data_IF_191988543322
#
_entry.id   IF_191988543322
#
_cell.length_a   1.000
_cell.length_b   1.000
_cell.length_c   1.000
_cell.angle_alpha   90.00
_cell.angle_beta   90.00
_cell.angle_gamma   90.00
#
_symmetry.space_group_name_H-M   'P 1'
#
loop_
_entity.id
_entity.type
_entity.pdbx_description
1 polymer ?
#
# COMPACT_ATOMS: atom_id res chain seq x y z
N UNK A 1 11.77 19.32 3.94
CA UNK A 1 12.99 18.80 2.75
C UNK A 1 13.87 19.93 2.78
N UNK A 2 14.10 21.12 4.10
CA UNK A 2 14.78 21.94 4.13
C UNK A 2 15.43 22.01 5.67
N UNK A 3 15.33 21.33 6.29
CA UNK A 3 15.62 21.94 8.06
C UNK A 3 16.81 20.52 8.72
N UNK A 4 17.12 19.53 8.06
CA UNK A 4 18.12 18.70 8.83
C UNK A 4 19.22 19.21 8.12
N UNK A 5 19.79 20.03 6.66
CA UNK A 5 21.15 20.26 5.82
C UNK A 5 21.47 21.40 6.99
N UNK A 6 20.70 22.42 7.43
CA UNK A 6 21.02 23.43 7.80
C UNK A 6 21.85 23.22 9.21
N UNK A 7 21.70 22.31 10.04
CA UNK A 7 22.90 22.10 11.28
C UNK A 7 23.93 21.60 11.36
N UNK A 8 24.65 21.40 9.68
CA UNK A 8 25.82 20.40 9.69
C UNK A 8 26.38 21.74 9.32
N UNK A 9 26.18 22.67 8.64
CA UNK A 9 26.72 23.80 8.28
C UNK A 9 27.67 24.88 9.21
N UNK A 10 26.58 25.04 10.42
CA UNK A 10 27.21 25.71 11.69
C UNK A 10 28.61 25.70 12.52
N UNK A 11 28.58 24.71 12.12
CA UNK A 11 30.08 23.67 12.90
C UNK A 11 31.41 24.26 12.16
N UNK A 12 31.50 24.87 11.55
CA UNK A 12 32.26 25.51 10.68
C UNK A 12 33.11 26.93 10.45
N UNK A 13 32.34 27.50 11.50
CA UNK A 13 32.49 29.68 11.64
C UNK A 13 32.92 29.83 12.94
N UNK A 14 33.73 29.06 13.81
CA UNK A 14 33.79 30.01 15.09
C UNK A 14 35.34 30.67 15.01
N UNK A 15 35.49 31.58 14.20
CA UNK A 15 36.43 32.55 14.06
C UNK A 15 36.92 33.59 15.00
N UNK A 16 36.92 33.96 15.74
CA UNK A 16 37.54 35.53 16.97
C UNK A 16 36.33 36.13 17.68
N UNK A 17 36.24 36.10 19.18
CA UNK A 17 35.28 37.35 19.50
C UNK A 17 36.45 38.43 20.13
N UNK A 18 35.79 39.91 19.05
CA UNK A 18 36.01 40.88 19.55
C UNK A 18 34.81 41.94 19.34
N UNK A 19 33.97 42.66 20.35
CA UNK A 19 33.87 43.50 20.21
C UNK A 19 32.87 44.26 19.24
N UNK A 20 31.53 44.24 19.55
CA UNK A 20 30.47 45.94 19.33
C UNK A 20 29.54 45.13 20.60
N UNK A 21 29.23 45.52 21.39
CA UNK A 21 27.91 45.65 22.55
C UNK A 21 27.48 47.02 21.94
N UNK A 22 26.04 46.91 21.23
CA UNK A 22 24.85 48.12 21.37
C UNK A 22 23.34 47.37 21.01
N UNK A 23 23.10 46.21 20.60
CA UNK A 23 21.74 45.97 21.03
C UNK A 23 21.54 44.12 20.80
N UNK A 24 22.11 43.92 21.59
CA UNK A 24 22.53 42.76 21.75
C UNK A 24 21.13 41.82 22.83
N UNK A 25 20.19 40.95 22.07
CA UNK A 25 19.31 40.45 22.46
C UNK A 25 19.62 39.71 24.00
N UNK A 26 18.45 40.13 25.02
CA UNK A 26 18.97 39.43 26.09
C UNK A 26 19.74 38.08 26.43
N UNK A 27 20.42 37.74 27.39
CA UNK A 27 21.40 36.74 27.65
C UNK A 27 20.54 35.14 27.13
N UNK A 28 19.62 35.44 27.81
CA UNK A 28 18.36 34.19 28.18
C UNK A 28 17.77 33.42 26.63
N UNK A 29 18.33 34.22 25.24
CA UNK A 29 18.06 33.99 24.10
C UNK A 29 19.61 32.83 23.77
N UNK A 30 20.44 33.23 23.87
CA UNK A 30 21.49 32.49 23.60
C UNK A 30 21.38 30.72 23.49
N UNK A 31 21.72 30.33 22.02
CA UNK A 31 21.85 28.71 22.27
C UNK A 31 23.18 28.69 22.71
N UNK A 32 23.39 27.62 23.89
CA UNK A 32 24.80 27.21 24.08
C UNK A 32 24.92 26.18 23.78
N UNK A 33 26.28 25.31 23.86
CA UNK A 33 26.98 23.73 23.64
C UNK A 33 26.12 22.73 24.28
N UNK A 34 25.02 22.60 25.74
CA UNK A 34 24.20 21.99 26.36
C UNK A 34 22.73 21.90 25.61
N UNK A 35 22.67 23.04 25.21
CA UNK A 35 21.17 22.97 23.95
C UNK A 35 21.32 22.67 22.76
N UNK A 36 22.89 22.63 21.98
CA UNK A 36 23.16 21.65 20.71
C UNK A 36 23.20 20.70 20.66
N UNK A 37 24.07 20.13 22.15
CA UNK A 37 23.87 19.00 22.03
C UNK A 37 22.93 17.91 22.58
N UNK A 38 22.09 18.47 23.35
CA UNK A 38 20.44 18.20 23.42
C UNK A 38 19.66 17.66 22.19
N UNK A 39 19.99 19.07 21.41
CA UNK A 39 19.17 19.05 20.24
C UNK A 39 19.64 17.74 18.95
N UNK A 40 20.95 17.82 19.14
CA UNK A 40 21.61 16.49 18.52
C UNK A 40 21.02 14.49 18.53
N UNK A 41 21.06 14.61 20.62
CA UNK A 41 20.56 13.67 20.99
C UNK A 41 19.00 13.46 20.79
N UNK A 42 18.19 14.54 20.16
CA UNK A 42 16.65 14.55 20.30
C UNK A 42 16.81 14.17 18.21
N UNK A 43 17.98 14.44 17.53
CA UNK A 43 18.01 14.53 16.48
C UNK A 43 18.15 12.37 15.93
N UNK A 44 18.75 11.80 17.20
CA UNK A 44 19.41 11.11 17.26
C UNK A 44 17.79 10.14 17.13
N UNK A 45 17.45 10.13 17.97
CA UNK A 45 15.67 10.22 18.83
C UNK A 45 14.75 10.24 17.58
N UNK A 46 14.64 10.75 17.09
CA UNK A 46 13.49 11.32 15.74
C UNK A 46 13.84 10.51 14.61
N UNK A 47 15.29 9.77 14.01
CA UNK A 47 15.91 9.58 13.07
C UNK A 47 14.95 8.18 13.03
N UNK A 48 14.31 7.59 13.64
CA UNK A 48 13.90 6.52 13.29
C UNK A 48 12.24 6.27 13.07
N UNK A 49 11.62 7.52 13.33
CA UNK A 49 10.49 8.05 12.95
C UNK A 49 10.39 8.65 11.87
N UNK A 50 11.71 9.57 11.41
CA UNK A 50 11.83 9.75 10.27
C UNK A 50 11.85 8.76 8.90
N UNK A 51 12.52 7.93 9.20
CA UNK A 51 13.00 6.84 8.52
C UNK A 51 11.49 5.95 8.27
N UNK A 52 11.08 5.81 8.82
CA UNK A 52 9.60 4.97 9.23
C UNK A 52 8.40 5.85 8.27
N UNK A 53 8.28 7.12 8.69
CA UNK A 53 7.69 7.85 8.00
C UNK A 53 7.96 7.99 6.66
N UNK A 54 9.43 8.18 6.16
CA UNK A 54 9.76 7.94 4.80
C UNK A 54 9.12 6.98 4.27
N UNK A 55 9.60 5.55 4.62
CA UNK A 55 8.57 4.10 4.36
C UNK A 55 7.12 4.37 3.84
N UNK A 56 6.71 4.77 4.84
CA UNK A 56 4.56 4.79 4.81
C UNK A 56 4.91 6.27 3.45
N UNK A 57 5.33 7.28 3.56
CA UNK A 57 5.21 7.87 2.37
C UNK A 57 5.73 7.53 1.38
N UNK A 58 6.12 6.70 0.68
CA UNK A 58 6.24 5.49 -0.50
C UNK A 58 4.61 5.15 -0.75
N UNK A 59 4.62 5.74 -2.11
CA UNK A 59 2.95 4.77 -2.68
C UNK A 59 3.16 3.69 -2.74
N UNK A 60 2.03 3.00 -1.95
CA UNK A 60 1.64 1.60 -2.11
C UNK A 60 2.87 1.01 -1.30
N UNK A 61 3.46 1.65 -0.29
CA UNK A 61 4.30 1.05 1.04
C UNK A 61 3.62 0.84 2.43
N UNK A 62 2.88 1.54 2.76
CA UNK A 62 2.28 1.58 4.32
C UNK A 62 1.18 1.01 3.91
N UNK A 63 1.23 -0.53 3.76
CA UNK A 63 0.00 -1.45 3.92
C UNK A 63 0.18 -2.01 5.67
N UNK A 64 -0.91 -2.31 5.61
CA UNK A 64 -1.71 -2.89 7.43
C UNK A 64 -0.35 -4.07 7.81
N UNK A 65 0.08 -4.94 7.24
CA UNK A 65 1.20 -5.57 7.57
C UNK A 65 2.23 -5.05 8.53
N UNK A 66 2.74 -3.52 7.92
CA UNK A 66 4.02 -3.30 8.39
C UNK A 66 3.48 -2.14 9.50
N UNK A 67 2.12 -1.53 9.96
CA UNK A 67 1.88 -0.95 10.70
C UNK A 67 2.20 -1.66 12.24
N UNK A 68 2.11 -2.76 12.40
CA UNK A 68 2.46 -3.55 14.28
C UNK A 68 3.93 -3.41 14.14
N UNK A 69 4.67 -3.92 13.12
CA UNK A 69 6.00 -3.98 13.15
C UNK A 69 6.51 -2.32 13.06
N UNK A 70 6.16 -1.13 12.31
CA UNK A 70 6.34 -0.01 13.13
C UNK A 70 6.33 0.56 14.27
N UNK A 71 5.16 0.09 15.05
CA UNK A 71 4.45 0.22 16.42
C UNK A 71 5.51 -0.19 17.14
N UNK A 72 6.50 -1.60 16.75
CA UNK A 72 7.14 -2.64 17.82
C UNK A 72 8.69 -2.13 17.58
N UNK A 73 9.30 -1.44 16.59
CA UNK A 73 10.75 -0.89 16.01
C UNK A 73 10.17 0.59 17.22
N UNK A 74 9.36 1.06 16.88
CA UNK A 74 9.33 2.57 17.70
C UNK A 74 8.99 2.20 18.91
N UNK A 75 8.54 1.32 19.85
CA UNK A 75 8.38 0.81 20.57
C UNK A 75 9.65 0.35 21.51
N UNK A 76 10.48 -0.79 20.93
CA UNK A 76 11.73 -0.85 21.18
C UNK A 76 12.76 0.32 21.26
N UNK A 77 12.81 0.92 20.33
CA UNK A 77 13.89 2.61 20.23
C UNK A 77 13.44 3.04 21.01
N UNK A 78 12.43 3.65 21.73
CA UNK A 78 12.30 4.36 22.76
C UNK A 78 12.46 3.83 24.26
N UNK A 79 11.76 2.30 24.55
CA UNK A 79 12.52 1.57 25.34
C UNK A 79 13.92 1.47 25.67
N UNK A 80 14.61 1.63 24.74
CA UNK A 80 16.08 1.31 24.81
C UNK A 80 16.91 2.84 25.04
N UNK A 81 16.64 4.13 24.99
CA UNK A 81 16.67 4.98 25.00
C UNK A 81 16.14 5.35 26.60
N UNK A 82 15.16 5.07 26.35
CA UNK A 82 14.59 5.18 28.33
C UNK A 82 15.98 4.34 29.55
N UNK A 83 16.06 3.23 28.77
CA UNK A 83 17.33 2.34 29.87
C UNK A 83 18.65 3.05 29.59
N UNK A 84 19.03 3.84 28.82
CA UNK A 84 20.39 4.25 28.11
C UNK A 84 20.57 5.52 29.18
N UNK A 85 21.53 5.99 30.27
CA UNK A 85 21.77 6.52 30.87
C UNK A 85 22.67 7.62 30.58
N UNK A 86 23.30 7.32 29.20
CA UNK A 86 23.62 8.50 28.46
C UNK A 86 22.82 9.57 28.04
N UNK A 87 21.84 9.62 27.67
CA UNK A 87 20.34 9.85 27.28
C UNK A 87 20.22 11.26 28.28
N UNK A 88 20.31 13.04 28.09
CA UNK A 88 19.21 13.50 29.06
C UNK A 88 18.61 13.02 29.70
N UNK A 89 17.82 13.39 31.80
CA UNK A 89 16.66 12.90 31.75
C UNK A 89 15.75 13.36 31.25
N UNK A 90 15.74 14.49 30.57
CA UNK A 90 14.58 15.21 29.98
C UNK A 90 14.16 14.88 28.83
N UNK A 91 14.98 14.26 28.02
CA UNK A 91 14.95 13.11 26.43
C UNK A 91 14.08 11.97 27.17
N UNK A 92 14.95 11.48 27.93
CA UNK A 92 14.25 10.03 28.45
C UNK A 92 12.83 10.05 29.18
N UNK A 93 12.50 10.96 29.51
CA UNK A 93 11.50 11.34 30.01
C UNK A 93 10.24 11.75 28.97
N UNK A 94 10.97 12.30 27.59
CA UNK A 94 10.37 12.93 26.79
C UNK A 94 9.66 11.47 26.07
N UNK A 95 10.77 10.58 26.37
CA UNK A 95 10.45 9.01 25.64
C UNK A 95 9.53 8.14 26.34
N UNK A 96 9.52 8.24 27.30
CA UNK A 96 9.06 7.92 28.31
C UNK A 96 7.10 8.66 27.90
N UNK A 97 6.72 9.62 27.46
CA UNK A 97 5.69 9.84 27.18
C UNK A 97 5.33 9.37 26.14
N UNK A 98 6.23 9.67 24.94
CA UNK A 98 5.89 8.83 23.70
C UNK A 98 6.12 7.06 23.76
N UNK A 99 6.41 6.48 24.76
CA UNK A 99 5.97 4.80 24.84
C UNK A 99 4.61 4.64 25.34
N UNK A 100 4.22 6.10 25.94
CA UNK A 100 2.42 5.83 26.65
C UNK A 100 1.96 6.25 25.27
N UNK A 101 1.64 7.05 24.22
CA UNK A 101 1.62 7.24 23.02
C UNK A 101 1.25 5.98 22.02
N UNK A 102 2.66 5.19 21.93
CA UNK A 102 2.29 4.04 21.00
C UNK A 102 2.08 2.76 21.59
N UNK A 103 1.92 2.55 22.94
CA UNK A 103 0.94 1.97 23.48
C UNK A 103 -0.54 1.92 23.18
N UNK A 104 -1.09 3.44 23.29
CA UNK A 104 -2.32 3.95 22.87
C UNK A 104 -2.33 3.36 21.51
N UNK A 105 -1.88 3.83 20.18
CA UNK A 105 -2.21 3.47 19.25
C UNK A 105 -1.75 1.80 18.69
N UNK A 106 -0.91 1.19 19.91
CA UNK A 106 -1.19 -0.44 19.51
C UNK A 106 -2.51 -0.76 19.77
N UNK A 107 -3.04 -0.47 21.05
CA UNK A 107 -4.16 -1.20 21.67
C UNK A 107 -4.80 -0.78 20.48
N UNK A 108 -5.24 -0.14 19.89
CA UNK A 108 -6.42 0.69 18.35
C UNK A 108 -6.09 -0.76 17.39
N UNK A 109 -4.56 -1.01 16.88
CA UNK A 109 -4.69 -2.30 16.14
C UNK A 109 -5.83 -3.17 16.65
N UNK A 110 -5.68 -3.82 17.53
CA UNK A 110 -6.85 -4.70 18.26
C UNK A 110 -8.31 -4.41 17.97
N UNK A 111 -8.79 -3.25 17.31
CA UNK A 111 -9.74 -2.90 17.05
C UNK A 111 -10.71 -3.33 15.77
N UNK A 112 -9.30 -3.88 14.83
CA UNK A 112 -9.80 -4.73 13.93
C UNK A 112 -8.71 -6.20 13.53
N UNK A 113 -9.29 -7.44 13.21
CA UNK A 113 -8.22 -8.30 13.15
C UNK A 113 -7.13 -8.54 11.77
N UNK A 114 -7.72 -7.20 11.25
CA UNK A 114 -6.95 -7.63 9.84
C UNK A 114 -5.69 -6.97 9.99
N UNK A 115 -4.99 -6.10 10.85
CA UNK A 115 -3.97 -6.06 11.30
C UNK A 115 -3.04 -7.45 11.69
N UNK A 116 -3.84 -8.09 12.44
CA UNK A 116 -2.41 -9.55 12.78
C UNK A 116 -3.29 -10.66 11.25
N UNK A 117 -3.68 -10.83 10.65
CA UNK A 117 -3.80 -11.31 9.85
C UNK A 117 -3.17 -11.09 8.78
N UNK A 118 -2.70 -9.56 8.29
CA UNK A 118 -2.35 -9.27 7.10
C UNK A 118 -0.44 -9.58 7.23
N UNK A 119 -0.33 -9.53 8.73
CA UNK A 119 1.10 -10.15 9.31
C UNK A 119 1.29 -11.90 9.01
N UNK A 120 0.10 -12.50 9.30
CA UNK A 120 -0.06 -13.95 9.09
C UNK A 120 -0.03 -14.31 7.81
N UNK A 121 -0.08 -13.48 6.53
CA UNK A 121 -0.41 -13.91 5.32
C UNK A 121 0.84 -13.13 4.52
N UNK A 122 1.72 -12.66 5.39
CA UNK A 122 3.52 -11.84 4.91
C UNK A 122 3.98 -12.79 4.77
N UNK A 123 4.71 -13.05 3.09
CA UNK A 123 5.64 -14.59 3.22
C UNK A 123 6.77 -14.40 4.09
N UNK A 124 7.25 -13.46 4.40
CA UNK A 124 8.50 -13.09 5.02
C UNK A 124 8.07 -13.12 7.08
N UNK A 125 7.16 -12.88 7.09
CA UNK A 125 6.77 -13.14 8.76
C UNK A 125 5.99 -13.87 9.44
N UNK A 126 4.91 -14.47 8.67
CA UNK A 126 3.86 -15.73 9.15
C UNK A 126 3.89 -15.20 10.80
N UNK A 127 3.59 -16.52 12.08
CA UNK A 127 3.37 -16.96 12.38
C UNK A 127 5.17 -16.38 13.54
N UNK A 128 5.76 -17.32 12.58
CA UNK A 128 7.06 -16.56 13.49
C UNK A 128 7.64 -15.03 13.77
N UNK A 129 6.70 -14.16 13.30
CA UNK A 129 6.95 -12.84 13.53
C UNK A 129 6.70 -12.69 14.76
N UNK A 130 4.92 -12.93 15.27
CA UNK A 130 5.00 -12.90 16.45
C UNK A 130 5.76 -13.34 17.74
N UNK A 131 6.57 -15.05 17.78
CA UNK A 131 7.03 -15.09 18.17
C UNK A 131 8.64 -14.37 18.01
N UNK A 132 8.72 -14.34 17.82
CA UNK A 132 10.44 -12.90 17.28
C UNK A 132 9.70 -11.52 18.37
N UNK A 133 8.73 -11.57 18.07
CA UNK A 133 7.82 -9.90 18.69
C UNK A 133 7.82 -10.82 20.52
N UNK A 134 8.00 -11.44 20.88
CA UNK A 134 7.46 -12.23 22.48
C UNK A 134 5.84 -12.03 22.80
N UNK A 135 5.50 -12.09 21.59
CA UNK A 135 3.64 -12.41 22.09
C UNK A 135 3.16 -13.70 22.99
N UNK A 136 2.32 -13.26 23.64
CA UNK A 136 1.52 -14.07 24.58
C UNK A 136 1.30 -15.66 23.77
N UNK A 137 1.54 -16.49 23.68
CA UNK A 137 0.95 -18.09 22.97
C UNK A 137 -0.42 -17.38 22.38
N UNK A 138 -0.98 -17.33 23.93
CA UNK A 138 -3.21 -16.79 23.82
C UNK A 138 -3.08 -15.94 22.15
N UNK A 139 -2.56 -15.29 22.94
CA UNK A 139 -2.31 -14.18 21.55
C UNK A 139 -1.80 -14.38 20.33
N UNK A 140 -1.02 -15.69 19.69
CA UNK A 140 -0.99 -16.35 18.52
C UNK A 140 -1.68 -16.91 18.08
N UNK A 141 -2.52 -17.55 19.08
CA UNK A 141 -2.89 -18.57 18.72
C UNK A 141 -4.52 -18.13 18.29
N UNK A 142 -5.07 -17.20 19.17
CA UNK A 142 -6.22 -16.32 18.69
C UNK A 142 -5.98 -15.38 17.35
N UNK A 143 -4.69 -14.86 16.61
CA UNK A 143 -4.53 -14.32 15.31
C UNK A 143 -4.73 -15.28 14.81
N UNK A 144 -4.30 -16.63 14.88
CA UNK A 144 -3.98 -18.04 13.89
C UNK A 144 -5.61 -18.37 13.72
N UNK A 145 -6.52 -18.34 14.89
CA UNK A 145 -7.91 -18.77 14.74
C UNK A 145 -8.68 -17.19 14.08
N UNK A 146 -8.68 -16.26 14.10
CA UNK A 146 -9.46 -15.43 13.67
C UNK A 146 -8.92 -15.42 12.03
N UNK A 147 -7.70 -15.34 11.57
CA UNK A 147 -7.50 -15.83 10.25
C UNK A 147 -7.95 -16.70 9.44
N UNK A 148 -8.01 -18.15 10.24
CA UNK A 148 -8.67 -19.45 9.91
C UNK A 148 -10.07 -19.08 9.43
N UNK A 149 -10.78 -18.44 10.58
CA UNK A 149 -12.04 -18.20 10.39
C UNK A 149 -12.39 -17.29 9.04
N UNK A 150 -11.57 -16.49 9.01
CA UNK A 150 -11.86 -14.89 7.65
C UNK A 150 -11.82 -16.12 6.59
N UNK A 151 -10.71 -17.35 6.60
CA UNK A 151 -10.85 -18.00 5.27
C UNK A 151 -11.66 -18.98 4.74
N UNK A 152 -11.76 -19.47 5.79
CA UNK A 152 -12.91 -20.96 5.88
C UNK A 152 -14.35 -19.74 5.45
N UNK A 153 -14.53 -19.02 5.81
CA UNK A 153 -15.73 -18.13 5.77
C UNK A 153 -16.24 -17.58 4.27
N UNK A 154 -15.14 -17.21 4.03
CA UNK A 154 -14.91 -15.61 2.52
C UNK A 154 -14.18 -16.36 1.33
N UNK A 155 -13.54 -17.17 1.66
CA UNK A 155 -12.15 -17.13 0.52
C UNK A 155 -11.94 -19.18 0.70
N UNK A 156 -12.38 -19.63 1.37
CA UNK A 156 -12.23 -21.24 1.45
C UNK A 156 -12.90 -21.49 -0.13
N UNK A 157 -12.56 -22.41 -1.49
CA UNK A 157 -13.37 -23.03 -2.13
C UNK A 157 -14.55 -24.13 -1.92
N UNK A 158 -15.67 -23.70 -2.23
CA UNK A 158 -17.01 -24.47 -2.34
C UNK A 158 -16.39 -25.80 -2.38
N UNK A 159 -16.62 -26.93 -1.89
CA UNK A 159 -16.54 -28.09 -2.80
C UNK A 159 -17.44 -28.38 -3.96
N UNK A 160 -16.70 -28.56 -5.43
CA UNK A 160 -18.11 -28.86 -6.41
C UNK A 160 -18.45 -29.96 -6.24
N UNK A 161 -19.74 -30.08 -6.05
CA UNK A 161 -20.71 -31.48 -5.99
C UNK A 161 -20.94 -31.24 -7.56
N UNK A 162 -20.53 -32.50 -8.16
CA UNK A 162 -21.08 -32.76 -9.27
C UNK A 162 -22.57 -33.08 -9.58
N UNK A 163 -23.12 -32.20 -10.69
CA UNK A 163 -24.23 -32.44 -10.42
C UNK A 163 -24.18 -34.27 -11.54
N UNK A 164 -25.30 -34.63 -11.37
CA UNK A 164 -25.25 -36.05 -11.84
C UNK A 164 -25.93 -36.12 -12.92
N UNK A 165 -24.74 -36.38 -13.72
CA UNK A 165 -24.81 -36.40 -15.31
C UNK A 165 -25.11 -38.05 -15.28
N UNK A 166 -26.32 -38.50 -15.99
CA UNK A 166 -26.44 -39.94 -16.46
C UNK A 166 -25.77 -40.33 -17.63
N UNK A 167 -25.10 -41.76 -17.24
CA UNK A 167 -24.70 -41.70 -18.86
C UNK A 167 -25.09 -42.28 -19.95
N UNK A 168 -24.89 -41.41 -20.99
CA UNK A 168 -25.31 -41.86 -22.22
C UNK A 168 -24.34 -43.08 -22.59
N UNK A 169 -24.59 -44.17 -22.87
CA UNK A 169 -23.81 -45.13 -23.46
C UNK A 169 -23.33 -44.63 -25.03
N UNK A 170 -22.40 -44.72 -25.06
CA UNK A 170 -21.91 -44.53 -26.81
C UNK A 170 -20.33 -45.06 -26.74
N UNK A 171 -19.90 -46.21 -27.30
CA UNK A 171 -18.75 -47.15 -27.34
C UNK A 171 -17.71 -46.64 -28.45
N UNK A 172 -16.52 -46.12 -27.55
CA UNK A 172 -15.35 -46.36 -28.18
C UNK A 172 -14.28 -46.66 -26.97
N UNK A 173 -13.16 -47.74 -27.21
CA UNK A 173 -11.89 -48.23 -26.31
C UNK A 173 -10.65 -46.94 -26.54
N UNK A 174 -10.10 -47.36 -25.83
CA UNK A 174 -8.52 -46.70 -25.91
C UNK A 174 -8.49 -44.73 -25.53
N UNK A 175 -9.03 -44.65 -23.86
CA UNK A 175 -8.36 -43.77 -23.29
C UNK A 175 -8.53 -44.09 -22.03
N UNK A 176 -8.66 -45.44 -21.38
CA UNK A 176 -8.81 -45.68 -19.94
C UNK A 176 -7.39 -45.88 -18.91
N UNK A 177 -6.72 -45.72 -19.19
CA UNK A 177 -5.15 -45.27 -18.80
C UNK A 177 -4.86 -43.41 -18.18
N UNK A 178 -4.95 -42.54 -19.01
CA UNK A 178 -4.97 -41.57 -18.82
C UNK A 178 -6.53 -40.98 -18.29
N UNK A 179 -7.70 -41.07 -18.75
CA UNK A 179 -8.95 -40.62 -17.99
C UNK A 179 -9.06 -41.67 -16.19
N UNK A 180 -8.15 -42.66 -15.75
CA UNK A 180 -7.91 -43.48 -15.27
C UNK A 180 -6.91 -42.42 -14.08
N UNK A 181 -6.20 -41.97 -14.88
CA UNK A 181 -4.77 -41.08 -14.30
C UNK A 181 -5.68 -39.81 -13.50
N UNK A 182 -6.58 -39.22 -14.62
CA UNK A 182 -7.07 -37.66 -14.66
C UNK A 182 -8.21 -38.16 -13.35
N UNK A 183 -8.78 -38.92 -13.26
CA UNK A 183 -9.41 -39.14 -12.16
C UNK A 183 -8.76 -39.61 -10.99
N UNK A 184 -7.54 -40.12 -10.81
CA UNK A 184 -6.99 -40.88 -10.04
C UNK A 184 -6.09 -38.89 -9.27
N UNK A 185 -5.51 -38.58 -10.45
CA UNK A 185 -5.23 -37.31 -9.76
C UNK A 185 -6.12 -36.25 -9.25
N UNK A 186 -7.95 -36.56 -9.48
CA UNK A 186 -8.77 -35.60 -9.26
C UNK A 186 -9.32 -36.27 -7.67
N UNK A 187 -8.52 -37.18 -7.42
CA UNK A 187 -9.37 -38.40 -6.52
C UNK A 187 -8.02 -37.81 -5.10
N UNK A 188 -6.94 -38.04 -5.96
CA UNK A 188 -5.56 -37.47 -5.19
C UNK A 188 -5.57 -36.51 -5.17
N UNK A 189 -6.03 -35.04 -5.83
CA UNK A 189 -6.25 -33.59 -6.01
C UNK A 189 -7.06 -32.86 -4.94
N UNK A 190 -7.94 -34.07 -4.13
CA UNK A 190 -8.88 -33.55 -2.93
C UNK A 190 -8.08 -33.00 -1.78
N UNK A 191 -7.27 -31.96 -2.00
CA UNK A 191 -6.83 -31.08 -0.63
C UNK A 191 -7.38 -31.22 0.18
N UNK A 192 -7.27 -31.72 1.48
CA UNK A 192 -7.66 -32.07 2.83
C UNK A 192 -8.08 -30.46 3.17
N UNK A 193 -9.21 -29.74 2.78
CA UNK A 193 -9.44 -28.81 3.19
C UNK A 193 -9.01 -27.25 4.43
N UNK A 194 -8.44 -28.16 5.52
CA UNK A 194 -7.76 -27.59 6.17
C UNK A 194 -5.92 -27.60 6.01
N UNK A 195 -5.54 -28.38 5.45
CA UNK A 195 -4.18 -28.91 5.16
C UNK A 195 -3.50 -27.08 3.91
N UNK A 196 -4.63 -26.66 3.41
CA UNK A 196 -3.84 -25.44 2.76
C UNK A 196 -3.73 -24.47 3.72
N UNK A 197 -4.27 -23.98 4.58
CA UNK A 197 -4.31 -23.07 6.02
C UNK A 197 -3.04 -23.42 6.64
N UNK A 198 -3.00 -24.31 7.16
CA UNK A 198 -1.72 -25.48 8.02
C UNK A 198 -0.46 -25.36 7.00
N UNK A 199 -0.54 -25.98 5.93
CA UNK A 199 0.75 -25.97 5.30
C UNK A 199 0.83 -24.33 4.92
N UNK A 200 0.46 -24.06 4.29
CA UNK A 200 0.33 -22.03 4.46
C UNK A 200 2.09 -21.74 5.75
N UNK A 201 0.85 -22.02 7.04
CA UNK A 201 1.67 -21.59 8.35
C UNK A 201 3.55 -22.16 8.63
N UNK A 202 3.02 -23.68 8.30
CA UNK A 202 3.85 -24.61 8.52
C UNK A 202 5.18 -24.63 7.30
N UNK A 203 5.05 -23.78 6.19
CA UNK A 203 5.90 -24.03 4.77
C UNK A 203 6.98 -22.28 5.82
N UNK A 204 7.90 -22.72 4.88
CA UNK A 204 9.52 -22.04 5.13
C UNK A 204 8.66 -20.29 4.80
N UNK A 205 9.75 -19.25 5.66
CA UNK A 205 9.57 -17.85 5.18
C UNK A 205 10.66 -17.46 3.86
N UNK A 206 9.90 -16.88 3.16
CA UNK A 206 10.11 -16.66 1.95
C UNK A 206 10.64 -15.21 2.22
N UNK A 207 12.27 -14.93 1.66
CA UNK A 207 13.08 -13.83 2.03
C UNK A 207 13.65 -13.52 0.07
N UNK A 208 14.20 -12.32 0.01
CA UNK A 208 14.72 -11.87 -0.76
C UNK A 208 16.36 -11.63 -0.12
N UNK A 209 17.18 -12.74 -0.01
CA UNK A 209 18.41 -12.73 0.82
C UNK A 209 17.54 -12.68 2.20
N UNK A 210 18.60 -11.86 2.72
CA UNK A 210 18.24 -11.26 4.30
C UNK A 210 16.80 -10.25 4.64
N UNK A 211 16.29 -9.74 3.53
CA UNK A 211 15.28 -9.19 3.60
C UNK A 211 13.94 -9.73 3.15
N UNK A 212 13.04 -8.63 3.98
CA UNK A 212 11.68 -8.98 3.85
C UNK A 212 10.63 -9.33 1.78
N UNK A 213 11.01 -9.76 1.52
CA UNK A 213 9.48 -9.89 -0.03
C UNK A 213 8.88 -9.14 0.01
N UNK A 214 8.52 -8.39 -1.60
CA UNK A 214 7.26 -8.11 -1.33
C UNK A 214 6.03 -8.96 -1.07
N UNK A 215 4.98 -8.57 -0.05
CA UNK A 215 4.02 -10.03 0.10
C UNK A 215 3.08 -9.72 -1.36
N UNK A 216 2.53 -8.76 -1.79
CA UNK A 216 1.48 -8.34 -2.64
C UNK A 216 2.20 -8.90 -4.17
N UNK A 217 3.81 -8.58 -4.53
CA UNK A 217 4.09 -9.17 -5.66
C UNK A 217 4.07 -10.83 -5.58
N UNK A 218 4.67 -11.06 -4.31
CA UNK A 218 4.85 -12.67 -4.33
C UNK A 218 3.16 -13.51 -4.18
N UNK A 219 2.48 -13.00 -4.08
CA UNK A 219 1.34 -13.76 -4.08
C UNK A 219 0.79 -13.97 -5.41
N UNK A 220 0.72 -12.26 -6.34
CA UNK A 220 0.23 -12.03 -7.37
C UNK A 220 1.04 -12.71 -8.12
N UNK A 221 2.38 -13.53 -8.21
CA UNK A 221 3.26 -14.40 -8.97
C UNK A 221 2.80 -15.77 -8.30
N UNK A 222 2.27 -15.92 -7.14
CA UNK A 222 1.53 -17.41 -6.89
C UNK A 222 0.51 -17.61 -7.74
N UNK A 223 -0.91 -16.30 -8.06
CA UNK A 223 -1.29 -16.37 -8.59
C UNK A 223 -1.43 -16.66 -9.98
N UNK A 224 -0.26 -16.14 -10.61
CA UNK A 224 0.08 -16.84 -12.24
C UNK A 224 0.54 -17.93 -12.07
N UNK A 225 1.02 -18.43 -11.33
CA UNK A 225 1.46 -19.95 -11.19
C UNK A 225 0.59 -21.00 -11.11
N UNK A 226 -0.44 -20.39 -10.84
CA UNK A 226 -1.82 -21.25 -10.85
C UNK A 226 -1.86 -21.98 -9.66
N UNK A 227 -1.17 -21.59 -8.64
CA UNK A 227 -1.19 -22.25 -6.85
C UNK A 227 -1.91 -20.94 -6.70
N UNK A 228 -3.17 -21.63 -6.20
CA UNK A 228 -3.96 -20.98 -5.41
C UNK A 228 -4.23 -20.93 -4.01
N UNK A 229 -3.32 -22.00 -3.36
CA UNK A 229 -3.01 -22.46 -2.12
C UNK A 229 -4.74 -22.24 -1.35
N UNK A 230 -5.30 -23.25 -1.94
CA UNK A 230 -6.86 -23.57 -1.31
C UNK A 230 -7.71 -22.25 -1.04
N UNK A 231 -7.32 -21.03 -2.02
CA UNK A 231 -8.00 -19.54 -2.08
C UNK A 231 -7.26 -18.87 -1.03
N UNK A 232 -6.65 -19.05 -0.28
CA UNK A 232 -5.64 -18.11 0.63
C UNK A 232 -4.69 -16.88 -0.58
N UNK A 233 -4.45 -17.23 -1.60
CA UNK A 233 -4.17 -16.01 -2.43
C UNK A 233 -5.51 -14.52 -3.03
N UNK A 234 -6.39 -15.01 -2.74
CA UNK A 234 -7.64 -13.61 -2.74
C UNK A 234 -7.60 -13.13 -1.29
N UNK A 235 -7.26 -14.33 -0.44
CA UNK A 235 -7.39 -13.69 1.08
C UNK A 235 -6.32 -12.49 0.89
N UNK A 236 -5.31 -13.06 0.97
CA UNK A 236 -3.80 -12.14 1.04
C UNK A 236 -4.34 -10.98 -0.07
N UNK A 237 -4.10 -11.35 -1.35
CA UNK A 237 -4.34 -9.92 -2.20
C UNK A 237 -5.47 -9.06 -1.23
N UNK A 238 -6.76 -9.40 -1.52
CA UNK A 238 -7.53 -8.31 -0.24
C UNK A 238 -7.13 -7.83 0.92
N UNK A 239 -6.77 -8.23 1.85
CA UNK A 239 -5.93 -7.59 3.15
C UNK A 239 -4.92 -7.41 2.80
N UNK A 240 -3.59 -7.79 2.41
CA UNK A 240 -2.48 -6.77 1.96
C UNK A 240 -2.71 -5.48 1.04
N UNK A 241 -3.53 -5.75 0.20
CA UNK A 241 -4.08 -4.42 -0.90
C UNK A 241 -4.61 -3.65 -0.40
N UNK A 242 -5.48 -3.59 1.17
CA UNK A 242 -5.35 -2.42 1.90
C UNK A 242 -4.23 -1.87 2.45
N UNK A 243 -4.88 0.31 2.11
CA UNK A 243 -4.02 0.81 2.77
C UNK A 243 -4.22 1.21 3.90
N UNK A 244 -3.38 1.11 4.86
CA UNK A 244 -2.93 1.15 6.31
C UNK A 244 -3.11 3.11 6.37
N UNK A 245 -2.96 3.80 5.16
CA UNK A 245 -2.83 5.41 5.59
C UNK A 245 -3.47 5.98 4.50
N UNK A 246 -4.46 7.26 4.53
CA UNK A 246 -4.66 7.96 3.69
C UNK A 246 -3.27 8.68 2.76
N UNK A 247 -2.38 8.73 3.24
CA UNK A 247 -1.60 9.05 2.46
C UNK A 247 -1.05 8.88 0.83
N UNK A 248 -1.49 7.55 0.04
CA UNK A 248 -2.08 7.02 -1.32
C UNK A 248 -3.07 8.14 -1.65
N UNK A 249 -4.27 8.53 -0.84
CA UNK A 249 -5.19 9.39 -0.94
C UNK A 249 -4.64 11.03 -1.38
N UNK A 250 -4.06 11.32 -0.40
CA UNK A 250 -3.94 12.43 -0.10
C UNK A 250 -2.26 12.86 -1.05
N UNK A 251 -1.56 12.27 -1.53
CA UNK A 251 -1.09 12.21 -2.88
C UNK A 251 -1.61 12.49 -4.20
N UNK A 252 -2.52 11.67 -3.87
CA UNK A 252 -3.76 12.07 -5.69
C UNK A 252 -4.10 12.89 -5.38
N UNK A 253 -4.96 13.45 -4.19
CA UNK A 253 -5.32 14.45 -4.13
C UNK A 253 -4.23 15.71 -4.26
N UNK A 254 -3.06 15.94 -3.65
CA UNK A 254 -2.11 17.04 -3.85
C UNK A 254 -1.59 17.27 -5.74
N UNK A 255 -1.52 15.84 -6.12
CA UNK A 255 -1.34 15.94 -7.51
C UNK A 255 -2.75 16.44 -8.46
N UNK A 256 -3.78 16.35 -7.99
CA UNK A 256 -4.95 16.82 -8.15
C UNK A 256 -4.76 18.55 -8.17
N UNK A 257 -4.42 18.92 -7.35
CA UNK A 257 -4.21 20.00 -6.62
C UNK A 257 -4.63 21.26 -7.65
N UNK A 258 -4.13 21.52 -8.51
CA UNK A 258 -4.13 22.30 -9.67
C UNK A 258 -5.09 22.23 -10.71
N UNK A 259 -6.36 20.80 -10.76
CA UNK A 259 -7.52 20.65 -11.13
C UNK A 259 -8.36 21.81 -10.51
N UNK A 260 -8.33 21.99 -9.12
CA UNK A 260 -9.58 22.30 -8.00
C UNK A 260 -8.58 23.69 -7.95
N UNK A 261 -7.76 23.73 -7.52
CA UNK A 261 -7.37 25.70 -6.41
C UNK A 261 -6.48 26.41 -7.98
N UNK A 262 -6.02 26.15 -8.43
CA UNK A 262 -4.88 27.12 -9.11
C UNK A 262 -4.92 27.29 -10.57
N UNK A 263 -5.78 26.75 -11.39
CA UNK A 263 -6.33 27.58 -12.55
C UNK A 263 -8.08 27.23 -11.97
N UNK A 264 -8.43 27.91 -11.81
CA UNK A 264 -9.89 28.82 -11.51
C UNK A 264 -10.88 27.99 -12.98
N UNK A 265 -10.99 26.95 -13.46
CA UNK A 265 -11.60 26.13 -13.58
C UNK A 265 -13.14 25.67 -13.48
N UNK A 266 -14.59 26.45 -13.15
CA UNK A 266 -15.17 25.93 -12.22
C UNK A 266 -16.14 24.58 -12.91
N UNK A 267 -14.76 23.40 -12.88
CA UNK A 267 -15.28 21.81 -13.38
C UNK A 267 -15.96 21.49 -12.16
N UNK A 268 -17.15 20.48 -13.40
CA UNK A 268 -18.29 19.84 -12.40
C UNK A 268 -17.34 19.09 -11.63
N UNK A 269 -17.49 18.68 -10.49
CA UNK A 269 -17.07 16.87 -9.49
C UNK A 269 -16.93 15.65 -10.89
N UNK A 270 -17.65 15.46 -11.93
CA UNK A 270 -17.61 14.89 -12.81
C UNK A 270 -16.27 14.80 -14.00
N UNK A 271 -16.13 16.26 -13.79
CA UNK A 271 -14.86 16.95 -14.93
C UNK A 271 -13.87 16.17 -14.25
N UNK A 272 -13.68 17.00 -13.28
CA UNK A 272 -12.48 16.91 -11.99
C UNK A 272 -12.71 15.38 -11.96
N UNK A 273 -13.38 14.52 -11.44
CA UNK A 273 -13.23 13.15 -11.63
C UNK A 273 -12.53 12.62 -12.57
N UNK A 274 -13.11 12.50 -13.97
CA UNK A 274 -12.86 12.07 -15.01
C UNK A 274 -11.43 12.67 -15.42
N UNK A 275 -10.86 14.02 -15.33
CA UNK A 275 -9.66 14.62 -15.57
C UNK A 275 -8.46 13.80 -14.69
N UNK A 276 -9.00 13.79 -13.24
CA UNK A 276 -7.89 12.88 -12.15
C UNK A 276 -7.56 11.80 -12.82
N UNK A 277 -8.91 10.74 -12.95
CA UNK A 277 -8.26 9.34 -13.86
C UNK A 277 -7.76 9.14 -14.95
N UNK A 278 -7.92 10.10 -15.76
CA UNK A 278 -6.97 10.05 -17.04
C UNK A 278 -5.14 10.07 -16.38
N UNK A 279 -5.38 11.53 -15.80
CA UNK A 279 -3.98 12.17 -15.91
C UNK A 279 -3.23 10.69 -14.63
N UNK A 280 -3.93 9.70 -13.61
CA UNK A 280 -3.47 9.15 -12.97
C UNK A 280 -3.19 7.89 -13.75
N UNK A 281 -3.82 7.66 -14.78
CA UNK A 281 -3.41 6.37 -15.58
C UNK A 281 -2.31 6.50 -16.70
N UNK A 282 -2.05 7.92 -16.95
CA UNK A 282 -1.08 8.83 -17.72
C UNK A 282 0.03 8.59 -16.92
N UNK A 283 0.44 9.02 -15.65
CA UNK A 283 1.50 8.98 -14.87
C UNK A 283 2.18 7.73 -14.08
N UNK A 284 0.91 6.94 -14.64
CA UNK A 284 1.66 5.53 -14.40
C UNK A 284 1.96 4.84 -15.36
N UNK A 285 1.99 5.21 -16.77
CA UNK A 285 2.22 4.64 -17.57
C UNK A 285 1.27 3.79 -18.71
N UNK A 286 0.07 3.70 -17.77
CA UNK A 286 -0.97 3.16 -18.26
C UNK A 286 -1.69 3.77 -19.43
N UNK A 287 -1.67 4.79 -20.21
CA UNK A 287 -1.88 5.10 -21.35
C UNK A 287 -0.65 5.71 -22.09
N UNK A 288 -1.05 4.40 -23.45
CA UNK A 288 0.57 4.57 -24.73
C UNK A 288 0.63 6.30 -24.83
N UNK A 289 1.56 6.32 -25.06
CA UNK A 289 1.92 7.69 -25.99
C UNK A 289 1.24 7.65 -27.07
N UNK A 290 0.77 9.06 -27.53
CA UNK A 290 -0.02 9.44 -28.93
C UNK A 290 -1.44 8.71 -28.85
N UNK A 291 -2.04 8.15 -28.01
CA UNK A 291 -3.84 7.56 -27.72
C UNK A 291 -4.09 8.72 -27.51
N UNK A 292 -4.16 9.74 -26.68
CA UNK A 292 -4.95 10.67 -26.30
C UNK A 292 -4.82 11.73 -27.92
N UNK A 293 -4.01 11.78 -28.63
CA UNK A 293 -3.51 12.40 -29.73
C UNK A 293 -4.26 12.04 -30.33
N UNK A 294 -3.91 10.70 -31.00
CA UNK A 294 -4.69 9.78 -32.28
C UNK A 294 -6.44 9.77 -31.82
N UNK A 295 -6.55 10.12 -30.38
CA UNK A 295 -8.28 10.38 -30.11
C UNK A 295 -8.92 11.78 -30.45
N UNK A 296 -7.69 12.82 -29.97
CA UNK A 296 -8.09 14.41 -30.53
C UNK A 296 -8.59 14.26 -32.28
N UNK A 297 -7.52 13.57 -32.77
CA UNK A 297 -7.46 13.95 -34.13
C UNK A 297 -8.82 13.20 -34.74
N UNK A 298 -9.29 12.26 -34.48
CA UNK A 298 -10.23 11.66 -35.07
C UNK A 298 -11.88 12.57 -34.22
N UNK A 299 -11.68 12.72 -33.46
CA UNK A 299 -13.07 13.69 -33.00
C UNK A 299 -12.25 14.85 -34.04
N UNK A 300 -11.85 15.73 -34.19
CA UNK A 300 -11.19 16.99 -35.19
C UNK A 300 -11.77 16.57 -36.48
N UNK A 301 -11.53 14.78 -37.22
CA UNK A 301 -11.99 14.29 -38.70
C UNK A 301 -13.10 14.02 -38.46
N UNK A 302 -13.99 13.73 -37.69
CA UNK A 302 -15.84 13.59 -37.64
C UNK A 302 -16.03 14.90 -37.21
N UNK A 303 -16.04 15.99 -36.68
CA UNK A 303 -16.59 17.29 -36.39
C UNK A 303 -16.34 17.91 -38.25
N UNK A 304 -15.29 17.63 -38.84
CA UNK A 304 -15.23 18.10 -40.09
C UNK A 304 -16.48 17.35 -40.99
N UNK A 305 -15.97 16.04 -40.73
CA UNK A 305 -16.83 15.31 -42.18
C UNK A 305 -18.57 15.41 -41.87
N UNK A 306 -19.00 15.81 -40.07
CA UNK A 306 -20.50 16.53 -40.33
C UNK A 306 -20.93 17.40 -40.79
N UNK A 307 -19.80 18.77 -40.40
CA UNK A 307 -20.09 19.69 -40.98
C UNK A 307 -19.93 19.90 -42.27
N UNK A 308 -19.08 18.96 -43.38
CA UNK A 308 -19.31 18.82 -45.19
C UNK A 308 -20.47 17.91 -45.47
N UNK A 309 -20.96 17.07 -44.48
CA UNK A 309 -22.48 16.96 -44.35
C UNK A 309 -23.53 17.55 -44.63
N UNK A 310 -23.54 18.13 -43.05
CA UNK A 310 -24.60 19.49 -43.03
C UNK A 310 -24.33 20.67 -44.49
N UNK A 311 -23.42 20.97 -44.92
CA UNK A 311 -22.96 21.96 -46.19
C UNK A 311 -24.23 21.03 -47.65
N UNK A 312 -24.11 19.83 -47.61
CA UNK A 312 -24.53 19.13 -48.91
C UNK A 312 -25.58 19.35 -48.89
N UNK A 313 -26.39 19.20 -47.62
CA UNK A 313 -27.97 18.98 -47.89
C UNK A 313 -28.71 20.91 -48.10
N UNK A 314 -28.38 21.38 -48.39
CA UNK A 314 -28.90 22.68 -48.59
C UNK A 314 -28.95 22.69 -50.19
N UNK A 315 -29.79 22.15 -50.69
CA UNK A 315 -30.02 21.89 -52.36
C UNK A 315 -31.62 23.43 -52.40
N UNK A 316 -31.08 23.99 -52.88
CA UNK A 316 -31.75 25.03 -53.64
C UNK A 316 -33.13 24.78 -54.21
N UNK A 317 -34.30 24.57 -53.80
CA UNK A 317 -35.42 24.43 -55.05
C UNK A 317 -35.93 25.54 -55.53
N UNK A 318 -35.20 26.08 -56.59
CA UNK A 318 -35.62 27.22 -57.66
C UNK A 318 -35.83 26.55 -58.66
N UNK A 319 -37.34 26.80 -58.63
CA UNK A 319 -38.02 26.69 -59.97
C UNK A 319 -39.47 25.91 -60.12
N UNK A 320 -40.38 26.67 -59.49
CA UNK A 320 -41.77 27.18 -60.47
C UNK A 320 -42.09 27.99 -61.30
N UNK A 321 -42.18 27.77 -62.31
CA UNK A 321 -42.49 28.55 -63.66
C UNK A 321 -43.80 28.95 -63.60
N UNK A 322 -44.28 30.03 -63.52
CA UNK A 322 -45.80 30.53 -63.68
C UNK A 322 -45.83 31.27 -65.18
N UNK A 323 -46.99 30.19 -65.58
CA UNK A 323 -47.45 30.75 -66.69
C UNK A 323 -48.08 32.05 -66.72
N UNK A 324 -47.96 33.00 -67.39
CA UNK A 324 -48.46 33.63 -68.45
C UNK A 324 -47.84 35.35 -69.17
#
# INVERSE_FOLDING_TARGET
MYELDGTLQVSKSTASPDRHKTYGIDRVHYLDQSDLDLARDLAKVLNLFHKITLQISKSGSARLSNIVIFIDQITDHLSTIISDSNYPPALRNACRVGLKITNKYYSLTDTSPLYRIAILLHPSFKDEYFKLAKWEPEWIAEAIRLAFEMWVSNYKPRPITPASSAPTTSSKPITLTLASLGRAASACGGENSSDAFDMWLTGGLVLNGNDPVNPLKWWMEQKRSGNSHGGLVHMALDVLGCPATSVDVERAFSFGRDYDSAKRHRLNSCSISRGMTVAFYSKNSKIKEGTLAAWKQGLNDDTKSRQKSKRKVIVLDDNDDLSN
#
